data_IF_911326588691
#
_entry.id   IF_911326588691
#
_cell.length_a   1.000
_cell.length_b   1.000
_cell.length_c   1.000
_cell.angle_alpha   90.00
_cell.angle_beta   90.00
_cell.angle_gamma   90.00
#
_symmetry.space_group_name_H-M   'P 1'
#
loop_
_entity.id
_entity.type
_entity.pdbx_description
1 polymer ?
#
# COMPACT_ATOMS: atom_id res chain seq x y z
N UNK A 1 -40.36 43.48 -8.59
CA UNK A 1 -38.47 43.44 -8.40
C UNK A 1 -38.00 42.66 -9.78
N UNK A 2 -37.07 43.62 -10.59
CA UNK A 2 -36.39 42.94 -11.53
C UNK A 2 -35.72 42.47 -11.43
N UNK A 3 -35.13 41.10 -11.81
CA UNK A 3 -34.43 39.98 -11.73
C UNK A 3 -33.16 40.47 -12.45
N UNK A 4 -32.06 41.38 -11.97
CA UNK A 4 -31.41 41.78 -12.72
C UNK A 4 -30.16 40.69 -13.33
N UNK A 5 -29.96 41.11 -14.48
CA UNK A 5 -29.16 39.48 -15.26
C UNK A 5 -27.70 39.30 -14.48
N UNK A 6 -27.29 40.20 -13.60
CA UNK A 6 -26.08 39.78 -12.92
C UNK A 6 -26.22 38.68 -11.79
N UNK A 7 -27.28 38.36 -11.14
CA UNK A 7 -27.41 37.08 -10.58
C UNK A 7 -27.62 35.87 -10.88
N UNK A 8 -27.78 35.61 -12.43
CA UNK A 8 -27.80 34.59 -13.30
C UNK A 8 -26.31 34.05 -13.83
N UNK A 9 -25.46 35.15 -14.23
CA UNK A 9 -24.08 35.41 -14.29
C UNK A 9 -23.11 34.73 -13.29
N UNK A 10 -23.65 35.43 -11.99
CA UNK A 10 -23.06 34.91 -10.59
C UNK A 10 -22.78 33.59 -10.44
N UNK A 11 -24.25 33.32 -10.51
CA UNK A 11 -24.64 31.47 -10.18
C UNK A 11 -24.05 30.63 -11.46
N UNK A 12 -24.07 30.70 -12.60
CA UNK A 12 -23.59 29.94 -13.44
C UNK A 12 -22.07 30.28 -13.28
N UNK A 13 -21.01 30.89 -13.04
CA UNK A 13 -19.97 31.13 -12.59
C UNK A 13 -19.48 30.44 -11.48
N UNK A 14 -20.61 30.52 -10.52
CA UNK A 14 -20.08 29.97 -9.21
C UNK A 14 -20.67 28.07 -9.53
N UNK A 15 -21.29 27.75 -10.40
CA UNK A 15 -21.61 26.46 -10.15
C UNK A 15 -20.60 25.65 -11.21
N UNK A 16 -20.13 26.66 -12.23
CA UNK A 16 -19.29 26.17 -13.22
C UNK A 16 -17.86 26.13 -12.29
N UNK A 17 -17.42 26.88 -11.46
CA UNK A 17 -16.19 26.95 -10.16
C UNK A 17 -16.43 25.64 -9.32
N UNK A 18 -17.56 25.54 -9.37
CA UNK A 18 -17.91 24.59 -8.10
C UNK A 18 -17.41 23.10 -8.78
N UNK A 19 -18.03 23.40 -10.11
CA UNK A 19 -18.08 21.83 -10.75
C UNK A 19 -16.36 21.59 -11.26
N UNK A 20 -15.91 23.09 -11.65
CA UNK A 20 -14.24 22.41 -12.35
C UNK A 20 -13.58 22.15 -10.64
N UNK A 21 -13.76 22.64 -9.56
CA UNK A 21 -13.23 22.45 -8.22
C UNK A 21 -13.35 20.98 -8.10
N UNK A 22 -14.45 19.99 -8.14
CA UNK A 22 -14.94 19.15 -7.31
C UNK A 22 -14.12 18.00 -9.10
N UNK A 23 -14.59 18.02 -9.76
CA UNK A 23 -13.10 17.58 -11.00
C UNK A 23 -11.88 17.80 -11.20
N UNK A 24 -11.38 18.77 -10.33
CA UNK A 24 -9.66 18.65 -10.13
C UNK A 24 -9.70 17.45 -8.73
N UNK A 25 -10.52 17.79 -7.71
CA UNK A 25 -10.42 16.95 -6.68
C UNK A 25 -10.64 15.66 -7.22
N UNK A 26 -11.38 15.11 -7.69
CA UNK A 26 -11.45 13.91 -8.43
C UNK A 26 -10.54 12.89 -9.05
N UNK A 27 -10.04 13.92 -9.93
CA UNK A 27 -8.71 13.70 -10.75
C UNK A 27 -7.33 13.70 -9.90
N UNK A 28 -7.18 14.06 -8.75
CA UNK A 28 -6.07 14.07 -7.52
C UNK A 28 -6.19 13.22 -6.76
N UNK A 29 -7.30 12.35 -6.57
CA UNK A 29 -7.40 11.35 -5.37
C UNK A 29 -7.21 10.14 -6.60
N UNK A 30 -8.08 10.27 -7.69
CA UNK A 30 -7.77 9.06 -8.92
C UNK A 30 -6.01 8.91 -9.24
N UNK A 31 -5.11 10.17 -9.71
CA UNK A 31 -4.23 10.39 -9.73
C UNK A 31 -3.35 9.21 -8.44
N UNK A 32 -3.62 9.99 -7.11
CA UNK A 32 -2.77 9.24 -5.96
C UNK A 32 -3.26 7.56 -5.90
N UNK A 33 -4.44 7.34 -6.25
CA UNK A 33 -4.89 5.72 -5.96
C UNK A 33 -4.01 5.29 -7.46
N UNK A 34 -3.85 5.62 -8.36
CA UNK A 34 -3.24 5.00 -9.77
C UNK A 34 -1.60 5.12 -9.27
N UNK A 35 -1.08 5.97 -8.42
CA UNK A 35 0.31 5.73 -8.31
C UNK A 35 0.50 4.93 -7.18
N UNK A 36 -0.49 4.72 -5.78
CA UNK A 36 -0.48 3.37 -4.91
C UNK A 36 -0.62 2.17 -5.80
N UNK A 37 -1.31 1.89 -6.49
CA UNK A 37 -1.53 0.53 -6.93
C UNK A 37 -0.41 0.22 -8.18
N UNK A 38 -0.02 1.76 -9.14
CA UNK A 38 1.08 1.21 -9.47
C UNK A 38 2.75 1.00 -8.78
N UNK A 39 2.62 1.53 -7.91
CA UNK A 39 3.76 1.26 -6.95
C UNK A 39 3.54 -0.40 -6.47
N UNK A 40 2.24 -0.31 -5.92
CA UNK A 40 1.56 -2.08 -5.19
C UNK A 40 2.06 -3.46 -6.69
N UNK A 41 1.57 -2.55 -8.11
CA UNK A 41 1.84 -4.18 -8.93
C UNK A 41 3.51 -4.00 -8.99
N UNK A 42 4.36 -2.97 -9.32
CA UNK A 42 5.35 -3.24 -9.30
C UNK A 42 6.46 -4.05 -8.05
N UNK A 43 5.65 -3.85 -7.07
CA UNK A 43 6.33 -4.39 -6.05
C UNK A 43 5.55 -6.13 -5.80
N UNK A 44 4.30 -6.41 -6.71
CA UNK A 44 4.31 -7.52 -6.75
C UNK A 44 4.92 -8.40 -8.23
N UNK A 45 4.77 -7.36 -8.99
CA UNK A 45 6.00 -8.54 -10.43
C UNK A 45 7.83 -8.68 -9.83
N UNK A 46 7.78 -7.54 -8.63
CA UNK A 46 9.60 -8.13 -8.17
C UNK A 46 9.24 -9.47 -7.62
N UNK A 47 8.20 -9.20 -6.84
CA UNK A 47 8.09 -10.60 -6.26
C UNK A 47 8.08 -12.58 -6.88
N UNK A 48 7.17 -11.60 -7.80
CA UNK A 48 7.46 -12.80 -8.53
C UNK A 48 8.47 -13.19 -9.23
N UNK A 49 9.02 -12.37 -10.41
CA UNK A 49 10.20 -12.24 -10.86
C UNK A 49 11.10 -12.64 -9.69
N UNK A 50 11.50 -12.94 -8.22
CA UNK A 50 12.37 -13.37 -7.31
C UNK A 50 11.89 -14.94 -7.30
N UNK A 51 10.84 -15.44 -7.31
CA UNK A 51 10.17 -16.86 -7.09
C UNK A 51 10.08 -17.52 -8.28
N UNK A 52 10.64 -16.39 -9.61
CA UNK A 52 10.99 -17.50 -10.76
C UNK A 52 12.09 -17.28 -10.55
N UNK A 53 13.61 -16.36 -10.34
CA UNK A 53 14.86 -16.40 -10.48
C UNK A 53 14.90 -17.82 -9.02
N UNK A 54 14.11 -17.82 -7.99
CA UNK A 54 14.18 -18.98 -7.29
C UNK A 54 14.09 -20.67 -8.02
N UNK A 55 13.09 -20.80 -8.51
CA UNK A 55 12.57 -22.02 -9.73
C UNK A 55 13.81 -22.45 -10.35
N UNK A 56 14.72 -21.22 -11.23
CA UNK A 56 16.01 -21.20 -11.69
C UNK A 56 16.82 -21.76 -11.37
N UNK A 57 17.14 -21.22 -10.37
CA UNK A 57 18.52 -21.51 -9.58
C UNK A 57 18.09 -22.90 -8.99
N UNK A 58 17.10 -23.63 -8.76
CA UNK A 58 16.91 -24.46 -8.59
C UNK A 58 17.12 -25.50 -9.42
N UNK A 59 16.61 -25.51 -10.45
CA UNK A 59 16.22 -25.97 -11.64
C UNK A 59 17.93 -26.15 -12.43
N UNK A 60 18.70 -25.32 -12.41
CA UNK A 60 20.03 -25.12 -12.94
C UNK A 60 20.81 -25.81 -11.53
N UNK A 61 20.56 -26.55 -10.68
CA UNK A 61 21.26 -27.55 -9.44
C UNK A 61 20.62 -28.81 -8.79
N UNK A 62 20.16 -29.60 -10.07
CA UNK A 62 19.47 -30.84 -9.67
C UNK A 62 19.66 -31.95 -8.14
N UNK A 63 21.19 -31.29 -7.63
CA UNK A 63 22.09 -32.55 -7.27
C UNK A 63 21.96 -31.68 -5.55
N UNK A 64 21.57 -30.16 -5.60
CA UNK A 64 21.11 -29.79 -4.26
C UNK A 64 19.56 -30.17 -3.20
N UNK A 65 18.85 -30.87 -4.31
CA UNK A 65 17.56 -31.33 -3.41
C UNK A 65 17.47 -32.36 -2.54
N UNK A 66 18.31 -32.03 -1.08
CA UNK A 66 17.99 -33.17 -0.07
C UNK A 66 18.41 -32.10 1.05
N UNK A 67 17.15 -31.15 1.32
CA UNK A 67 17.21 -30.68 2.61
C UNK A 67 16.39 -29.78 3.11
N UNK A 68 14.74 -30.40 2.79
CA UNK A 68 13.56 -29.86 3.32
C UNK A 68 12.56 -31.13 4.04
N UNK A 69 13.13 -31.80 5.03
CA UNK A 69 12.28 -32.09 6.21
C UNK A 69 11.20 -33.41 6.03
N UNK A 70 11.39 -34.08 6.44
CA UNK A 70 10.75 -35.06 7.39
C UNK A 70 11.17 -36.17 8.05
N UNK A 71 10.68 -36.03 9.56
CA UNK A 71 10.60 -36.92 10.28
C UNK A 71 10.44 -38.68 10.25
N UNK A 72 11.94 -39.04 11.03
CA UNK A 72 11.68 -39.97 12.13
C UNK A 72 12.40 -41.81 11.12
N UNK A 73 13.30 -42.22 12.75
CA UNK A 73 14.11 -43.68 12.52
C UNK A 73 15.40 -43.60 12.23
N UNK A 74 15.80 -43.67 13.02
CA UNK A 74 17.18 -44.76 13.96
C UNK A 74 17.81 -45.25 12.28
N UNK A 75 19.48 -45.08 12.98
CA UNK A 75 20.02 -46.72 12.25
C UNK A 75 21.86 -46.42 12.18
N UNK A 76 22.41 -47.40 13.04
CA UNK A 76 23.83 -46.90 13.03
C UNK A 76 25.05 -46.93 11.69
N UNK A 77 26.20 -46.71 12.55
CA UNK A 77 27.54 -46.43 11.60
C UNK A 77 28.22 -46.28 10.53
N UNK A 78 29.29 -45.59 11.17
CA UNK A 78 30.53 -45.58 10.35
C UNK A 78 30.59 -45.94 8.85
N UNK A 79 31.05 -44.93 7.91
CA UNK A 79 32.05 -44.86 6.95
C UNK A 79 31.85 -43.63 6.24
N UNK A 80 33.32 -42.78 6.58
CA UNK A 80 33.48 -41.93 5.15
C UNK A 80 34.06 -42.54 3.72
N UNK A 81 33.66 -41.85 2.54
CA UNK A 81 34.45 -42.53 1.60
C UNK A 81 34.95 -41.12 1.37
N UNK A 82 36.91 -41.17 0.43
CA UNK A 82 37.36 -40.08 0.30
C UNK A 82 36.49 -39.23 -0.81
N UNK A 83 37.02 -37.90 -0.47
CA UNK A 83 36.86 -36.88 -1.24
C UNK A 83 37.18 -37.21 -2.61
N UNK A 84 36.57 -37.23 -3.85
CA UNK A 84 36.96 -37.51 -4.89
C UNK A 84 36.77 -35.99 -5.71
N UNK A 85 37.84 -35.51 -6.44
CA UNK A 85 37.60 -34.25 -7.06
C UNK A 85 37.32 -34.74 -8.36
N UNK A 86 35.59 -34.47 -8.26
CA UNK A 86 35.38 -34.85 -9.86
C UNK A 86 35.99 -33.78 -10.96
N UNK A 87 36.30 -33.33 -11.29
CA UNK A 87 36.09 -32.61 -12.80
C UNK A 87 35.62 -33.35 -13.49
N UNK A 88 34.11 -32.58 -13.52
CA UNK A 88 33.43 -32.84 -14.35
C UNK A 88 34.01 -31.48 -15.76
N UNK A 89 33.84 -31.64 -16.59
CA UNK A 89 33.60 -31.21 -18.16
C UNK A 89 32.95 -29.59 -17.44
N UNK A 90 33.74 -28.50 -17.51
CA UNK A 90 32.75 -27.44 -17.30
C UNK A 90 32.04 -26.94 -18.51
N UNK A 91 30.75 -27.07 -18.97
CA UNK A 91 29.92 -26.45 -19.97
C UNK A 91 29.70 -24.92 -20.19
N UNK A 92 30.29 -24.31 -21.31
CA UNK A 92 30.27 -23.46 -21.20
C UNK A 92 28.79 -22.65 -21.25
N UNK A 93 27.69 -23.32 -21.34
CA UNK A 93 26.37 -23.41 -21.09
C UNK A 93 26.13 -23.01 -19.57
N UNK A 94 26.35 -23.60 -18.72
CA UNK A 94 26.07 -23.27 -17.02
C UNK A 94 26.77 -22.29 -16.62
N UNK A 95 27.97 -22.02 -16.85
CA UNK A 95 28.36 -20.42 -16.92
C UNK A 95 27.89 -19.29 -17.54
N UNK A 96 27.36 -19.16 -18.70
CA UNK A 96 26.65 -18.43 -19.54
C UNK A 96 25.17 -18.54 -18.59
N UNK A 97 24.60 -19.31 -18.02
CA UNK A 97 23.03 -19.97 -17.41
C UNK A 97 23.09 -18.94 -15.76
N UNK A 98 24.47 -19.11 -14.89
CA UNK A 98 24.96 -18.62 -13.75
C UNK A 98 25.02 -16.94 -14.34
N UNK A 99 25.83 -16.37 -14.94
CA UNK A 99 25.81 -15.03 -15.36
C UNK A 99 24.52 -14.11 -15.81
N UNK A 100 23.53 -15.06 -16.51
CA UNK A 100 22.22 -14.66 -16.60
C UNK A 100 21.53 -14.56 -15.33
N UNK A 101 21.39 -15.19 -14.26
CA UNK A 101 20.90 -15.28 -13.45
C UNK A 101 21.34 -14.15 -12.32
N UNK A 102 22.85 -14.10 -12.70
CA UNK A 102 23.04 -12.81 -12.04
C UNK A 102 22.79 -11.53 -12.55
N UNK A 103 23.07 -11.63 -13.70
CA UNK A 103 22.32 -10.19 -14.90
C UNK A 103 20.71 -10.20 -13.71
N UNK A 104 20.10 -10.88 -14.39
CA UNK A 104 18.58 -10.92 -13.35
C UNK A 104 18.57 -10.07 -12.66
N UNK A 105 18.90 -10.59 -11.29
CA UNK A 105 19.49 -10.33 -9.78
C UNK A 105 19.23 -8.34 -9.91
N UNK A 106 20.53 -8.36 -10.43
CA UNK A 106 21.23 -6.96 -9.85
C UNK A 106 19.88 -6.57 -11.18
N UNK A 107 19.49 -6.24 -12.13
CA UNK A 107 18.06 -5.94 -12.64
C UNK A 107 17.14 -5.81 -12.16
N UNK A 108 16.52 -6.76 -11.16
CA UNK A 108 15.78 -6.73 -9.85
C UNK A 108 15.96 -6.04 -8.86
N UNK A 109 17.58 -6.00 -8.20
CA UNK A 109 17.92 -4.85 -7.29
C UNK A 109 17.91 -3.63 -8.00
N UNK A 110 17.74 -2.97 -8.73
CA UNK A 110 18.40 -2.04 -9.80
C UNK A 110 16.59 -1.30 -9.32
N UNK A 111 15.76 -2.31 -9.99
CA UNK A 111 14.67 -2.23 -10.02
C UNK A 111 14.08 -1.79 -8.55
N UNK A 112 14.10 -2.76 -7.55
CA UNK A 112 13.97 -2.20 -6.23
C UNK A 112 14.27 -0.92 -5.87
N UNK A 113 15.63 -0.74 -5.89
CA UNK A 113 16.20 0.32 -5.35
C UNK A 113 15.21 1.90 -6.16
N UNK A 114 14.64 1.43 -7.58
CA UNK A 114 13.59 2.95 -8.42
C UNK A 114 12.50 2.51 -7.53
N UNK A 115 12.31 1.88 -7.23
CA UNK A 115 11.19 1.40 -6.46
C UNK A 115 10.45 2.57 -5.54
N UNK A 116 11.38 2.61 -4.68
CA UNK A 116 12.06 2.83 -3.40
C UNK A 116 11.85 4.29 -3.05
N UNK A 117 12.67 4.79 -4.39
CA UNK A 117 12.72 6.43 -4.82
C UNK A 117 11.58 7.08 -5.03
N UNK A 118 10.55 5.90 -6.24
CA UNK A 118 9.54 6.57 -6.68
C UNK A 118 8.34 6.68 -5.03
N UNK A 119 8.66 5.76 -4.30
CA UNK A 119 7.47 5.38 -3.00
C UNK A 119 8.15 6.42 -1.79
N UNK A 120 9.38 7.16 -1.67
CA UNK A 120 9.74 7.91 -0.99
C UNK A 120 9.03 9.49 -1.41
N UNK A 121 9.16 9.97 -2.66
CA UNK A 121 8.21 10.89 -3.51
C UNK A 121 7.12 10.83 -3.11
N UNK A 122 6.00 9.76 -3.12
CA UNK A 122 4.54 9.41 -3.04
C UNK A 122 4.31 9.12 -1.11
N UNK A 123 5.36 9.03 -0.63
CA UNK A 123 4.80 9.20 1.17
C UNK A 123 4.99 10.29 1.57
N UNK A 124 6.07 10.89 0.51
CA UNK A 124 6.10 12.91 1.22
C UNK A 124 4.93 13.38 0.61
N UNK A 125 4.30 13.21 -0.93
CA UNK A 125 3.17 13.42 -1.67
C UNK A 125 1.96 13.21 -0.64
N UNK A 126 1.89 11.99 -0.40
CA UNK A 126 0.33 11.47 0.67
C UNK A 126 0.63 11.68 1.64
N UNK A 127 1.99 12.20 2.14
CA UNK A 127 1.79 12.89 3.84
C UNK A 127 0.83 13.99 3.77
N UNK A 128 1.80 14.98 2.71
CA UNK A 128 0.25 16.28 2.95
C UNK A 128 -0.50 16.11 2.17
N UNK A 129 -1.39 14.91 1.67
CA UNK A 129 -2.52 14.97 1.47
C UNK A 129 -3.55 14.63 1.86
N UNK A 130 -2.87 13.19 2.83
CA UNK A 130 -3.69 12.81 3.83
C UNK A 130 -4.07 13.91 4.88
N UNK A 131 -3.16 14.72 5.09
CA UNK A 131 -3.17 15.88 6.22
C UNK A 131 -4.31 16.82 5.95
N UNK A 132 -4.41 16.89 4.76
CA UNK A 132 -5.38 18.14 4.22
C UNK A 132 -6.42 17.31 3.96
N UNK A 133 -6.82 15.98 3.62
CA UNK A 133 -8.24 15.24 3.56
C UNK A 133 -8.25 14.63 5.06
N UNK A 134 -7.70 14.96 6.24
CA UNK A 134 -8.08 14.44 7.59
C UNK A 134 -8.59 15.82 8.04
N UNK A 135 -8.03 17.11 8.09
CA UNK A 135 -8.30 18.16 8.63
C UNK A 135 -9.51 18.84 7.71
N UNK A 136 -9.57 18.27 6.11
CA UNK A 136 -11.07 18.76 5.86
C UNK A 136 -12.56 17.43 6.29
N UNK A 137 -12.07 16.46 6.89
CA UNK A 137 -12.95 15.40 7.13
C UNK A 137 -13.47 15.76 8.69
N UNK A 138 -12.73 16.32 9.53
CA UNK A 138 -12.72 17.49 10.49
C UNK A 138 -13.83 18.45 10.47
N UNK A 139 -12.73 19.14 10.02
CA UNK A 139 -13.69 20.29 9.63
C UNK A 139 -15.41 20.16 8.52
N UNK A 140 -15.67 19.04 8.21
CA UNK A 140 -16.76 18.79 7.17
C UNK A 140 -17.57 18.31 8.54
N UNK A 141 -17.26 17.50 9.63
CA UNK A 141 -18.09 16.73 10.64
C UNK A 141 -18.26 18.07 11.73
N UNK A 142 -17.70 18.90 12.27
CA UNK A 142 -18.13 20.44 12.39
C UNK A 142 -18.61 21.15 11.82
N UNK A 143 -18.70 21.11 11.01
CA UNK A 143 -19.81 22.37 9.99
C UNK A 143 -21.39 21.45 10.07
N UNK A 144 -21.26 20.51 9.97
CA UNK A 144 -22.60 19.07 9.81
C UNK A 144 -23.35 19.54 11.01
N UNK A 145 -22.62 19.38 12.61
CA UNK A 145 -22.96 19.21 13.51
C UNK A 145 -23.13 20.98 13.80
N UNK A 146 -22.70 21.98 13.57
CA UNK A 146 -23.11 23.41 13.76
C UNK A 146 -24.34 23.85 12.97
N UNK A 147 -24.39 23.27 11.85
CA UNK A 147 -25.58 23.40 10.49
C UNK A 147 -26.76 22.48 11.62
N UNK A 148 -26.54 21.59 11.49
CA UNK A 148 -27.47 20.70 12.26
C UNK A 148 -28.23 21.66 13.46
N UNK A 149 -27.45 21.84 14.54
CA UNK A 149 -27.98 23.19 15.73
C UNK A 149 -28.76 23.98 15.24
N UNK A 150 -28.44 24.61 14.56
CA UNK A 150 -29.02 25.80 13.86
C UNK A 150 -30.15 25.79 13.14
N UNK A 151 -30.19 24.71 12.30
CA UNK A 151 -31.38 24.06 11.63
C UNK A 151 -32.48 23.99 12.25
N UNK A 152 -31.89 23.19 13.55
CA UNK A 152 -32.83 22.59 14.24
C UNK A 152 -34.35 23.81 14.76
N UNK A 153 -33.55 24.90 15.27
CA UNK A 153 -34.37 26.18 15.40
C UNK A 153 -35.43 26.88 14.63
N UNK A 154 -35.35 25.78 13.51
CA UNK A 154 -36.22 26.50 12.81
C UNK A 154 -37.31 24.99 11.88
N UNK A 155 -38.59 25.68 12.24
CA UNK A 155 -39.50 24.63 11.71
C UNK A 155 -39.11 24.00 10.77
N UNK A 156 -39.23 22.76 10.35
CA UNK A 156 -38.96 21.87 8.99
C UNK A 156 -37.24 21.52 8.39
N UNK A 157 -36.22 21.85 9.95
CA UNK A 157 -34.73 21.76 9.28
C UNK A 157 -34.76 20.29 9.27
N UNK A 158 -35.15 19.44 9.30
CA UNK A 158 -34.78 17.80 9.44
C UNK A 158 -34.69 17.36 8.31
N UNK A 159 -35.26 17.59 6.79
CA UNK A 159 -34.70 17.73 5.55
C UNK A 159 -33.82 18.21 5.28
N UNK A 160 -33.45 19.13 5.66
CA UNK A 160 -31.94 19.91 4.98
C UNK A 160 -30.64 18.91 6.19
N UNK A 161 -31.17 19.09 7.40
CA UNK A 161 -29.84 18.39 8.28
C UNK A 161 -30.12 16.86 7.94
N UNK A 162 -30.82 16.17 7.35
CA UNK A 162 -30.92 14.81 6.79
C UNK A 162 -29.78 14.66 5.69
N UNK A 163 -30.32 15.86 5.03
CA UNK A 163 -29.01 15.88 3.49
C UNK A 163 -27.73 16.63 3.53
N UNK A 164 -27.41 17.42 4.94
CA UNK A 164 -26.31 17.16 4.84
C UNK A 164 -25.37 15.77 6.06
N UNK A 165 -26.03 15.23 6.41
CA UNK A 165 -25.08 14.23 6.91
C UNK A 165 -24.68 12.84 6.31
N UNK A 166 -25.82 12.79 5.20
CA UNK A 166 -25.47 11.65 4.04
C UNK A 166 -24.10 12.14 3.46
N UNK A 167 -23.63 13.55 3.74
CA UNK A 167 -22.15 13.32 2.99
C UNK A 167 -21.39 12.53 3.67
N UNK A 168 -21.41 12.68 5.16
CA UNK A 168 -20.25 11.73 5.97
C UNK A 168 -20.02 10.59 5.51
N UNK A 169 -20.52 9.78 5.19
CA UNK A 169 -20.17 8.17 4.44
C UNK A 169 -19.17 8.08 3.38
N UNK A 170 -19.46 9.55 2.66
CA UNK A 170 -18.89 9.52 1.76
C UNK A 170 -17.27 9.94 1.68
N UNK A 171 -17.09 10.41 2.88
CA UNK A 171 -16.03 10.93 3.38
C UNK A 171 -14.79 9.71 4.43
N UNK A 172 -15.75 9.10 4.87
CA UNK A 172 -15.31 8.03 5.28
C UNK A 172 -14.90 6.75 4.36
N UNK A 173 -15.61 6.08 3.22
CA UNK A 173 -14.75 5.64 2.45
C UNK A 173 -13.79 6.15 1.79
N UNK A 174 -13.86 7.59 1.22
CA UNK A 174 -12.82 7.97 0.69
C UNK A 174 -11.30 7.90 1.37
N UNK A 175 -11.57 8.03 2.99
CA UNK A 175 -10.48 7.94 3.96
C UNK A 175 -10.36 6.31 3.82
N UNK A 176 -11.54 5.70 4.14
CA UNK A 176 -10.86 4.18 3.77
C UNK A 176 -10.29 3.10 2.75
N UNK A 177 -10.25 3.67 1.83
CA UNK A 177 -9.91 3.66 0.62
C UNK A 177 -8.28 3.53 0.45
N UNK A 178 -8.03 4.99 0.81
CA UNK A 178 -6.64 5.23 1.28
C UNK A 178 -5.96 4.27 2.58
N UNK A 179 -6.77 4.01 3.02
CA UNK A 179 -6.10 3.08 4.49
C UNK A 179 -5.67 1.61 3.60
N UNK A 180 -6.93 1.09 2.50
CA UNK A 180 -6.73 -0.04 2.52
C UNK A 180 -5.40 -0.29 1.39
N UNK A 181 -5.67 0.67 0.46
CA UNK A 181 -4.57 0.80 -0.46
C UNK A 181 -3.03 1.03 0.06
N UNK A 182 -3.62 1.61 1.55
CA UNK A 182 -1.92 2.02 2.23
C UNK A 182 -1.21 0.61 2.88
N UNK A 183 -2.10 -0.19 3.35
CA UNK A 183 -2.17 -1.89 3.81
C UNK A 183 -1.62 -2.76 2.68
N UNK A 184 -2.33 -2.08 1.44
CA UNK A 184 -1.99 -3.45 0.11
C UNK A 184 -0.68 -3.34 -0.24
N UNK A 185 0.30 -2.15 -0.30
CA UNK A 185 1.87 -1.75 -0.34
C UNK A 185 2.40 -2.23 0.55
N UNK A 186 1.82 -2.37 2.14
CA UNK A 186 2.52 -2.74 3.36
C UNK A 186 2.98 -4.15 3.07
N UNK A 187 1.84 -5.29 3.19
CA UNK A 187 1.31 -6.57 2.45
C UNK A 187 2.27 -7.10 1.63
N UNK A 188 1.96 -6.04 0.62
CA UNK A 188 3.39 -6.78 -0.70
C UNK A 188 4.84 -6.35 -0.70
N UNK A 189 5.40 -5.59 0.62
CA UNK A 189 6.70 -4.96 0.82
C UNK A 189 6.94 -6.20 2.09
N UNK A 190 6.32 -6.76 2.58
CA UNK A 190 6.83 -8.04 3.49
C UNK A 190 6.83 -8.93 2.83
N UNK A 191 5.63 -9.08 1.64
CA UNK A 191 5.87 -10.76 1.10
C UNK A 191 7.32 -10.42 0.39
N UNK A 192 7.88 -9.51 0.16
CA UNK A 192 8.72 -9.16 -1.01
C UNK A 192 10.23 -10.07 -0.20
N UNK A 193 10.55 -9.72 1.13
CA UNK A 193 11.79 -10.57 1.49
C UNK A 193 11.32 -12.22 1.76
N UNK A 194 10.68 -12.37 1.93
CA UNK A 194 9.69 -13.76 2.14
C UNK A 194 10.09 -14.93 0.98
N UNK A 195 9.96 -13.86 -0.31
CA UNK A 195 10.16 -14.64 -1.32
C UNK A 195 11.09 -14.41 -1.83
N UNK A 196 12.17 -13.36 -1.29
CA UNK A 196 13.58 -13.79 -1.81
C UNK A 196 14.13 -14.60 -0.78
N UNK A 197 13.57 -14.84 0.43
CA UNK A 197 14.70 -16.24 1.14
C UNK A 197 14.34 -17.66 0.54
N UNK A 198 12.83 -17.51 0.10
CA UNK A 198 12.80 -18.73 -0.52
C UNK A 198 13.65 -19.30 -1.89
N UNK A 199 13.79 -18.22 -2.20
CA UNK A 199 15.18 -18.67 -3.48
C UNK A 199 15.93 -19.53 -2.95
N UNK A 200 16.36 -20.81 -3.56
CA UNK A 200 17.38 -21.78 -2.93
C UNK A 200 18.71 -20.63 -3.24
N UNK A 201 19.21 -20.43 -2.39
CA UNK A 201 20.53 -19.75 -2.71
C UNK A 201 21.48 -19.66 -1.72
N UNK A 202 21.21 -21.06 -1.08
CA UNK A 202 22.00 -21.96 -0.60
C UNK A 202 23.75 -22.31 -1.08
N UNK A 203 23.31 -22.27 -2.79
CA UNK A 203 23.70 -23.39 -3.75
C UNK A 203 24.07 -22.46 -4.63
N UNK A 204 23.43 -21.17 -4.82
CA UNK A 204 24.17 -20.07 -5.31
C UNK A 204 25.34 -19.82 -5.35
N UNK A 205 25.87 -19.03 -5.96
CA UNK A 205 27.29 -18.18 -6.48
C UNK A 205 27.61 -17.43 -4.94
N UNK A 206 28.52 -17.31 -4.71
CA UNK A 206 28.92 -16.52 -3.51
C UNK A 206 28.88 -15.10 -3.89
N UNK A 207 29.04 -14.62 -5.31
CA UNK A 207 28.50 -13.17 -5.97
C UNK A 207 27.33 -12.92 -5.59
N UNK A 208 26.58 -14.09 -6.15
CA UNK A 208 24.96 -13.97 -5.79
C UNK A 208 24.20 -13.63 -4.74
N UNK A 209 25.02 -15.03 -3.71
CA UNK A 209 24.89 -14.87 -2.25
C UNK A 209 24.86 -13.47 -1.78
N UNK A 210 25.90 -12.59 -1.38
CA UNK A 210 26.07 -11.25 -1.20
C UNK A 210 25.07 -10.61 -1.44
N UNK A 211 24.94 -10.35 -2.78
CA UNK A 211 23.75 -9.38 -3.68
C UNK A 211 22.94 -9.43 -2.83
N UNK A 212 22.52 -10.96 -2.95
CA UNK A 212 21.18 -11.25 -1.99
C UNK A 212 20.60 -10.77 -0.83
N UNK A 213 21.66 -10.86 0.13
CA UNK A 213 21.35 -10.78 1.44
C UNK A 213 21.26 -9.27 1.69
N UNK A 214 22.49 -8.31 1.12
CA UNK A 214 22.07 -6.76 0.94
C UNK A 214 20.86 -6.62 0.78
N UNK A 215 19.91 -7.57 -0.64
CA UNK A 215 18.80 -7.21 -0.61
C UNK A 215 17.89 -7.61 0.41
N UNK A 216 17.85 -8.73 1.14
CA UNK A 216 17.12 -9.00 2.13
C UNK A 216 16.99 -8.55 2.97
N UNK A 217 18.25 -7.78 3.54
CA UNK A 217 18.45 -6.29 4.27
C UNK A 217 17.81 -5.30 4.08
N UNK A 218 17.71 -4.52 3.44
CA UNK A 218 16.81 -3.64 2.44
C UNK A 218 15.39 -3.60 2.57
N UNK A 219 14.84 -5.18 1.91
CA UNK A 219 13.70 -5.52 1.90
C UNK A 219 12.73 -5.74 3.38
N UNK A 220 13.92 -6.01 4.14
CA UNK A 220 13.04 -6.28 5.19
C UNK A 220 12.44 -5.29 6.61
N UNK A 221 12.66 -4.02 5.69
CA UNK A 221 12.17 -2.90 5.93
C UNK A 221 10.75 -2.69 5.25
N UNK A 222 9.45 -2.99 5.97
CA UNK A 222 8.38 -2.62 4.98
C UNK A 222 8.40 -1.25 4.36
N UNK A 223 7.87 -0.81 3.37
CA UNK A 223 7.15 0.31 2.46
C UNK A 223 5.85 0.53 3.57
N UNK A 224 5.56 1.81 4.88
CA UNK A 224 4.38 1.76 4.86
C UNK A 224 4.61 3.60 5.32
N UNK A 225 3.35 3.78 4.58
CA UNK A 225 2.75 5.10 4.94
C UNK A 225 2.60 5.88 6.34
N UNK A 226 3.51 7.22 6.55
CA UNK A 226 3.57 7.62 7.57
C UNK A 226 2.88 9.07 7.19
N UNK A 227 1.16 9.33 8.52
CA UNK A 227 1.07 10.70 8.50
C UNK A 227 1.30 11.33 9.79
N UNK A 228 2.21 12.42 9.04
CA UNK A 228 2.58 13.80 10.28
C UNK A 228 3.36 12.71 11.38
N UNK A 229 4.13 12.11 10.72
CA UNK A 229 4.86 11.46 11.78
C UNK A 229 4.78 10.67 13.05
N UNK A 230 3.32 10.50 13.32
CA UNK A 230 2.77 10.19 14.43
C UNK A 230 1.57 8.78 13.56
N UNK A 231 1.14 9.17 13.00
CA UNK A 231 0.11 8.06 12.46
C UNK A 231 0.37 6.94 11.22
N UNK A 232 0.47 5.56 11.09
CA UNK A 232 0.44 5.29 10.23
C UNK A 232 -0.20 4.53 9.79
N UNK A 233 -0.35 4.58 8.34
CA UNK A 233 -2.17 4.37 7.60
C UNK A 233 -1.86 2.45 7.46
N UNK A 234 -2.62 2.41 8.40
CA UNK A 234 -3.36 0.73 8.28
C UNK A 234 -4.92 0.58 8.43
N UNK A 235 -5.51 -0.13 8.26
CA UNK A 235 -6.65 -1.16 8.79
C UNK A 235 -7.16 -0.85 9.85
N UNK A 236 -6.10 -0.99 11.03
CA UNK A 236 -6.30 -0.76 12.23
C UNK A 236 -6.49 0.88 12.67
N UNK A 237 -5.63 2.01 12.37
CA UNK A 237 -6.02 3.11 12.27
C UNK A 237 -7.15 3.23 11.84
N UNK A 238 -7.52 3.13 10.68
CA UNK A 238 -8.96 3.48 9.60
C UNK A 238 -10.44 2.89 10.81
N UNK A 239 -10.17 1.57 11.43
CA UNK A 239 -10.86 1.20 12.00
C UNK A 239 -11.23 1.99 13.49
N UNK A 240 -10.38 2.53 14.01
CA UNK A 240 -10.69 3.69 14.82
C UNK A 240 -11.44 4.86 14.65
N UNK A 241 -10.57 5.60 13.43
CA UNK A 241 -11.43 6.82 12.99
C UNK A 241 -12.78 6.80 12.69
N UNK A 242 -13.19 5.33 12.17
CA UNK A 242 -14.17 4.75 11.70
C UNK A 242 -15.56 4.73 13.42
N UNK A 243 -14.70 3.90 14.19
CA UNK A 243 -15.31 3.81 15.84
C UNK A 243 -15.95 5.82 16.02
N UNK A 244 -14.60 6.48 16.16
CA UNK A 244 -14.56 7.43 16.99
C UNK A 244 -15.76 8.64 16.01
N UNK A 245 -15.88 8.07 14.71
CA UNK A 245 -17.07 9.12 13.95
C UNK A 245 -18.42 8.48 14.01
N UNK A 246 -18.62 7.11 14.24
CA UNK A 246 -19.37 6.75 14.62
C UNK A 246 -20.09 6.76 16.09
N UNK A 247 -19.42 6.97 17.05
CA UNK A 247 -19.44 7.56 18.45
C UNK A 247 -20.30 9.07 18.18
N UNK A 248 -19.17 10.34 17.41
CA UNK A 248 -19.51 11.61 16.98
C UNK A 248 -21.00 11.68 16.43
N UNK A 249 -21.56 10.88 15.25
CA UNK A 249 -23.15 10.86 14.78
C UNK A 249 -23.92 10.40 15.72
N UNK A 250 -23.65 9.46 16.54
CA UNK A 250 -24.69 8.61 17.37
C UNK A 250 -25.17 10.01 18.48
N UNK A 251 -23.87 10.39 19.47
CA UNK A 251 -24.17 11.23 19.83
C UNK A 251 -25.09 12.56 20.01
N UNK A 252 -24.96 12.91 18.68
CA UNK A 252 -26.01 14.38 17.76
C UNK A 252 -27.06 13.61 17.32
N UNK A 253 -27.38 12.05 17.02
CA UNK A 253 -28.64 11.85 16.94
C UNK A 253 -28.99 11.78 18.39
N UNK A 254 -28.64 11.42 19.29
CA UNK A 254 -29.13 11.23 20.93
C UNK A 254 -29.44 12.98 21.33
N UNK A 255 -28.62 13.70 20.46
CA UNK A 255 -29.01 15.05 21.10
C UNK A 255 -30.61 15.50 20.39
N UNK A 256 -30.27 14.85 19.15
CA UNK A 256 -31.54 15.14 18.44
C UNK A 256 -32.85 14.80 18.89
N UNK A 257 -32.46 13.47 19.71
CA UNK A 257 -34.01 12.44 20.12
C UNK A 257 -34.43 13.17 21.78
N UNK A 258 -33.20 13.52 21.94
CA UNK A 258 -33.81 14.33 23.46
C UNK A 258 -34.20 16.19 23.70
N UNK A 259 -34.13 16.77 22.28
CA UNK A 259 -34.85 17.90 21.78
C UNK A 259 -35.92 17.88 21.04
N UNK A 260 -36.69 16.71 20.89
CA UNK A 260 -38.20 16.58 20.45
C UNK A 260 -39.04 15.92 21.58
#
# INVERSE_FOLDING_TARGET
>A
PARSPGYEIVYAVQALCGSVAVLVSILLDTSFYKLILMVTAELQVLNDNMALVGRAVVSANPNGSSAAGAAGQKGEDVAVPPIKPSAAPYTEDDDSARKLLYLQLVENVRHHQAIIKCFQLLESALNYSISILLLTNILTVCFSIFFASVMLQRDGGLRRAMKITSSIPNLLIETGMFCIFGQMVVDQSERLPRSAYSCSWVDADARLKRALLIFLMRTSQPLEFTVGKLIKLSKETFLKILNSSYTLISLLYQFQESND
#
